data_IF_208282688380
#
_entry.id   IF_208282688380
#
_cell.length_a   1.000
_cell.length_b   1.000
_cell.length_c   1.000
_cell.angle_alpha   90.00
_cell.angle_beta   90.00
_cell.angle_gamma   90.00
#
_symmetry.space_group_name_H-M   'P 1'
#
loop_
_entity.id
_entity.type
_entity.pdbx_description
1 polymer ?
#
# COMPACT_ATOMS: atom_id res chain seq x y z
N UNK A 1 -22.19 -29.13 6.27
CA UNK A 1 -22.37 -27.99 6.53
C UNK A 1 -22.43 -26.80 5.48
N UNK A 2 -23.36 -26.22 5.07
CA UNK A 2 -22.85 -24.90 3.77
C UNK A 2 -21.94 -23.79 4.23
N UNK A 3 -21.28 -23.58 4.16
CA UNK A 3 -20.01 -22.73 4.11
C UNK A 3 -20.53 -21.40 4.13
N UNK A 4 -21.33 -20.47 4.00
CA UNK A 4 -21.95 -19.36 3.71
C UNK A 4 -20.05 -18.28 3.35
N UNK A 5 -19.41 -18.48 2.05
CA UNK A 5 -18.63 -17.08 1.72
C UNK A 5 -18.81 -16.42 1.72
N UNK A 6 -19.11 -15.69 2.81
CA UNK A 6 -19.15 -14.31 3.05
C UNK A 6 -18.05 -13.29 2.38
N UNK A 7 -18.11 -12.42 1.74
CA UNK A 7 -17.01 -11.50 1.74
C UNK A 7 -17.17 -10.36 3.09
N UNK A 8 -15.65 -10.47 3.00
CA UNK A 8 -15.16 -9.48 4.49
C UNK A 8 -15.40 -8.27 4.65
N UNK A 9 -15.67 -8.11 5.53
CA UNK A 9 -16.62 -6.48 5.82
C UNK A 9 -15.60 -6.06 7.19
N UNK A 10 -15.43 -5.03 7.33
CA UNK A 10 -15.11 -3.87 8.75
C UNK A 10 -15.81 -4.03 9.87
N UNK A 11 -14.98 -5.08 11.02
CA UNK A 11 -16.20 -5.28 12.24
C UNK A 11 -16.89 -3.63 12.55
N UNK A 12 -18.26 -3.29 12.77
CA UNK A 12 -18.96 -2.47 12.84
C UNK A 12 -18.74 -1.62 14.33
N UNK A 13 -17.90 -2.87 15.31
CA UNK A 13 -17.51 -2.42 16.55
C UNK A 13 -16.54 -1.62 16.62
N UNK A 14 -15.65 -1.68 15.64
CA UNK A 14 -14.35 -0.76 15.48
C UNK A 14 -15.16 0.75 14.82
N UNK A 15 -14.35 1.77 16.09
CA UNK A 15 -14.55 2.63 15.35
C UNK A 15 -13.90 3.28 14.40
N UNK A 16 -14.54 4.48 13.17
CA UNK A 16 -14.04 5.07 12.03
C UNK A 16 -14.79 6.44 12.05
N UNK A 17 -13.59 7.30 11.61
CA UNK A 17 -12.40 6.78 11.51
C UNK A 17 -11.79 6.97 12.94
N UNK A 18 -10.32 6.47 13.05
CA UNK A 18 -9.61 6.02 14.47
C UNK A 18 -8.37 6.77 14.04
N UNK A 19 -7.68 7.36 15.00
CA UNK A 19 -6.25 7.40 14.91
C UNK A 19 -5.83 6.16 15.98
N UNK A 20 -4.83 5.57 14.88
CA UNK A 20 -3.78 4.18 15.19
C UNK A 20 -2.89 4.54 15.88
N UNK A 21 -2.11 5.62 15.90
CA UNK A 21 -0.75 5.90 16.15
C UNK A 21 -0.94 7.84 15.99
N UNK A 22 0.33 7.86 17.23
CA UNK A 22 0.50 9.54 17.46
C UNK A 22 2.26 9.26 17.69
N UNK A 23 2.89 10.37 16.91
CA UNK A 23 4.37 10.64 17.20
C UNK A 23 5.37 11.55 16.74
N UNK A 24 6.22 12.11 16.61
CA UNK A 24 6.67 13.41 16.76
C UNK A 24 7.80 12.93 15.72
N UNK A 25 8.08 13.75 14.67
CA UNK A 25 9.14 13.84 13.56
C UNK A 25 10.12 13.43 14.24
N UNK A 26 11.41 12.86 12.80
CA UNK A 26 12.97 12.63 13.06
C UNK A 26 13.88 14.01 12.89
N UNK A 27 13.02 14.67 12.17
CA UNK A 27 13.79 16.13 12.13
C UNK A 27 12.67 17.71 11.92
N UNK A 28 13.13 18.97 12.05
CA UNK A 28 12.41 19.72 11.83
C UNK A 28 12.06 20.26 10.27
N UNK A 29 10.77 20.77 11.10
CA UNK A 29 10.12 21.45 9.83
C UNK A 29 9.85 22.82 10.30
N UNK A 30 10.43 23.52 9.18
CA UNK A 30 10.18 25.47 10.06
C UNK A 30 10.85 25.52 11.54
N UNK A 31 11.95 24.79 11.98
CA UNK A 31 12.73 25.12 13.38
C UNK A 31 11.97 24.48 14.24
N UNK A 32 11.03 23.49 14.02
CA UNK A 32 10.32 22.66 14.97
C UNK A 32 10.03 21.51 14.83
N UNK A 33 10.31 20.36 15.95
CA UNK A 33 9.81 19.14 15.65
C UNK A 33 8.59 18.87 15.24
N UNK A 34 7.63 18.48 14.41
CA UNK A 34 6.35 18.69 14.32
C UNK A 34 5.68 17.32 14.74
N UNK A 35 4.60 17.43 15.05
CA UNK A 35 3.87 16.28 15.20
C UNK A 35 2.86 15.48 14.28
N UNK A 36 2.76 14.45 14.44
CA UNK A 36 1.98 13.43 13.14
C UNK A 36 1.31 12.56 14.43
N UNK A 37 0.49 12.27 13.09
CA UNK A 37 -0.42 10.49 13.62
C UNK A 37 -0.86 9.93 12.29
N UNK A 38 -0.96 8.82 12.23
CA UNK A 38 -1.99 8.24 11.32
C UNK A 38 -3.18 7.82 11.99
N UNK A 39 -3.85 7.64 11.03
CA UNK A 39 -5.44 7.52 11.34
C UNK A 39 -5.93 6.74 10.14
N UNK A 40 -7.56 5.90 10.24
CA UNK A 40 -8.24 5.51 8.95
C UNK A 40 -8.12 6.82 8.13
N UNK A 41 -8.34 6.52 6.57
CA UNK A 41 -8.65 7.59 5.59
C UNK A 41 -9.85 7.67 6.08
N UNK A 42 -10.16 8.98 6.42
CA UNK A 42 -11.70 9.91 6.18
C UNK A 42 -12.07 9.74 5.05
N UNK A 43 -14.10 9.69 4.99
CA UNK A 43 -14.52 9.51 3.80
C UNK A 43 -14.34 10.06 2.74
N UNK A 44 -14.23 11.79 2.96
CA UNK A 44 -14.05 13.10 2.53
C UNK A 44 -12.54 13.37 1.68
N UNK A 45 -11.92 12.54 2.26
CA UNK A 45 -10.74 12.51 1.48
C UNK A 45 -10.32 11.30 0.77
N UNK A 46 -11.29 10.55 0.34
CA UNK A 46 -10.96 9.34 -0.80
C UNK A 46 -10.82 10.10 -2.07
N UNK A 47 -11.35 11.29 -2.80
CA UNK A 47 -10.87 12.08 -3.88
C UNK A 47 -9.96 12.30 -4.12
N UNK A 48 -9.38 12.80 -2.47
CA UNK A 48 -7.62 13.75 -2.85
C UNK A 48 -6.80 12.69 -2.56
N UNK A 49 -7.22 11.15 -1.62
CA UNK A 49 -6.48 10.46 -1.84
C UNK A 49 -5.95 9.81 -3.56
N UNK A 50 -6.76 9.53 -3.90
CA UNK A 50 -7.08 9.19 -5.20
C UNK A 50 -5.84 10.12 -6.56
N UNK A 51 -6.39 10.99 -6.27
CA UNK A 51 -5.92 12.25 -6.52
C UNK A 51 -4.21 12.22 -6.54
N UNK A 52 -3.70 12.16 -5.32
CA UNK A 52 -2.57 12.19 -4.53
C UNK A 52 -1.67 11.02 -5.64
N UNK A 53 -2.25 9.80 -5.39
CA UNK A 53 -1.97 8.54 -5.77
C UNK A 53 -1.30 8.46 -7.37
N UNK A 54 -2.51 9.10 -7.75
CA UNK A 54 -2.28 8.89 -9.73
C UNK A 54 -1.09 10.21 -9.68
N UNK A 55 -1.45 11.42 -9.41
CA UNK A 55 -0.69 12.37 -9.92
C UNK A 55 0.76 12.75 -8.92
N UNK A 56 1.30 11.87 -8.08
CA UNK A 56 2.23 12.07 -7.38
C UNK A 56 2.48 10.59 -7.14
N UNK A 57 1.97 9.22 -6.51
CA UNK A 57 2.86 8.63 -6.40
C UNK A 57 3.11 7.40 -7.64
N UNK A 58 2.34 7.54 -8.89
CA UNK A 58 2.34 6.77 -9.77
C UNK A 58 3.67 7.45 -11.17
N UNK A 59 3.96 8.75 -10.43
CA UNK A 59 5.02 9.19 -11.35
C UNK A 59 6.71 9.07 -10.56
N UNK A 60 6.58 8.88 -9.12
CA UNK A 60 7.50 7.91 -8.13
C UNK A 60 7.65 6.95 -8.06
N UNK A 61 6.32 5.75 -7.89
CA UNK A 61 6.58 4.75 -8.07
C UNK A 61 7.73 3.83 -8.91
N UNK A 62 8.34 2.44 -8.44
CA UNK A 62 9.40 2.63 -9.51
C UNK A 62 8.51 2.00 -10.72
N UNK A 63 7.82 0.65 -11.02
CA UNK A 63 7.11 0.06 -11.79
C UNK A 63 6.54 1.26 -12.55
N UNK A 64 5.68 1.98 -11.91
CA UNK A 64 4.16 2.59 -12.84
C UNK A 64 5.44 3.94 -13.24
N UNK A 65 6.62 4.63 -12.98
CA UNK A 65 7.53 5.33 -13.38
C UNK A 65 8.11 4.90 -15.04
N UNK A 66 8.37 3.47 -15.22
CA UNK A 66 9.47 2.91 -16.01
C UNK A 66 8.31 2.22 -17.06
N UNK A 67 7.29 1.60 -17.05
CA UNK A 67 6.34 0.91 -17.65
C UNK A 67 5.57 1.66 -18.50
N UNK A 68 5.95 3.54 -18.74
CA UNK A 68 4.85 4.17 -19.44
C UNK A 68 3.65 4.47 -18.58
N UNK A 69 3.51 4.17 -17.57
CA UNK A 69 1.84 4.07 -17.07
C UNK A 69 0.62 5.00 -17.51
N UNK A 70 1.72 6.52 -16.81
CA UNK A 70 0.76 7.81 -17.30
C UNK A 70 0.58 7.68 -18.60
N UNK A 71 0.97 7.05 -19.36
CA UNK A 71 0.92 7.25 -21.06
C UNK A 71 -0.39 6.13 -21.16
N UNK A 72 -0.79 5.46 -20.53
CA UNK A 72 -1.42 4.00 -20.76
C UNK A 72 -2.70 4.68 -20.16
N UNK A 73 -3.63 5.38 -20.84
CA UNK A 73 -5.02 5.92 -20.21
C UNK A 73 -6.00 4.91 -19.50
N UNK A 74 -5.93 3.69 -19.84
CA UNK A 74 -6.56 2.73 -19.82
C UNK A 74 -6.26 1.95 -18.72
N UNK A 75 -4.95 2.45 -18.44
CA UNK A 75 -4.28 1.70 -17.03
C UNK A 75 -4.18 2.77 -16.08
N UNK A 76 -4.36 4.07 -15.81
CA UNK A 76 -4.51 4.85 -15.09
C UNK A 76 -6.15 4.69 -14.86
N UNK A 77 -7.06 4.87 -15.28
CA UNK A 77 -8.44 4.64 -15.17
C UNK A 77 -8.50 3.31 -14.73
N UNK A 78 -7.92 2.14 -15.12
CA UNK A 78 -7.96 1.01 -14.31
C UNK A 78 -7.61 1.12 -12.95
N UNK A 79 -6.68 1.66 -12.64
CA UNK A 79 -6.06 1.76 -11.36
C UNK A 79 -6.97 2.72 -10.50
N UNK A 80 -7.37 4.09 -11.06
CA UNK A 80 -8.15 5.04 -10.32
C UNK A 80 -9.57 4.02 -9.88
N UNK A 81 -9.98 3.12 -10.54
CA UNK A 81 -11.43 2.43 -10.25
C UNK A 81 -11.24 1.32 -8.91
N UNK A 82 -9.71 1.08 -9.34
CA UNK A 82 -9.27 0.20 -8.20
C UNK A 82 -9.68 0.68 -6.60
N UNK A 83 -8.81 2.00 -6.87
CA UNK A 83 -8.59 2.55 -5.12
C UNK A 83 -9.75 2.96 -4.90
N UNK A 84 -10.88 4.04 -5.55
CA UNK A 84 -12.58 3.99 -5.70
C UNK A 84 -12.95 2.85 -5.18
N UNK A 85 -12.32 1.59 -5.38
CA UNK A 85 -13.29 0.38 -5.18
C UNK A 85 -12.98 0.35 -3.59
N UNK A 86 -11.43 0.19 -3.40
CA UNK A 86 -10.89 -0.52 -1.76
C UNK A 86 -11.04 0.38 -0.99
N UNK A 87 -10.95 1.75 -0.94
CA UNK A 87 -11.29 3.12 0.01
C UNK A 87 -12.22 3.01 0.62
N UNK A 88 -13.64 2.71 0.16
CA UNK A 88 -14.63 2.50 1.01
C UNK A 88 -14.49 1.02 1.71
N UNK A 89 -13.56 0.22 1.73
CA UNK A 89 -13.52 -0.88 2.84
C UNK A 89 -13.17 -0.40 3.77
N UNK A 90 -12.60 1.03 4.28
CA UNK A 90 -12.44 1.76 5.60
C UNK A 90 -11.38 1.12 6.09
N UNK A 91 -10.09 0.58 5.35
CA UNK A 91 -8.85 -0.18 5.64
C UNK A 91 -7.57 0.26 5.18
N UNK A 92 -8.34 1.73 4.64
CA UNK A 92 -6.69 2.73 4.62
C UNK A 92 -5.90 3.26 5.75
N UNK A 93 -4.86 3.85 5.37
CA UNK A 93 -3.95 4.69 6.28
C UNK A 93 -3.95 6.22 5.74
N UNK A 94 -4.20 7.01 6.71
CA UNK A 94 -3.56 8.73 6.28
C UNK A 94 -2.96 8.85 7.26
N UNK A 95 -2.20 9.51 6.70
CA UNK A 95 -1.28 10.66 7.73
C UNK A 95 -1.06 11.99 7.80
N UNK A 96 -1.38 12.14 9.12
CA UNK A 96 -1.23 14.08 8.83
C UNK A 96 -0.17 14.43 9.89
N UNK A 97 0.12 15.94 9.87
CA UNK A 97 0.92 16.69 10.28
C UNK A 97 0.21 17.91 11.04
N UNK A 98 0.01 17.94 12.06
CA UNK A 98 -0.18 18.47 13.27
C UNK A 98 -0.09 20.45 12.19
N UNK A 99 -1.11 21.48 12.39
CA UNK A 99 -0.79 22.54 11.73
C UNK A 99 0.06 23.54 12.46
N UNK A 100 1.03 24.21 12.51
CA UNK A 100 1.35 25.21 13.03
C UNK A 100 0.15 26.15 13.54
N UNK A 101 -0.06 26.45 12.71
CA UNK A 101 -1.31 27.52 12.98
C UNK A 101 -2.04 27.14 13.37
N UNK A 102 -2.61 27.49 14.66
CA UNK A 102 -4.00 27.27 15.53
C UNK A 102 -5.12 27.17 15.02
N UNK A 103 -6.04 26.46 15.22
CA UNK A 103 -7.33 26.37 13.88
C UNK A 103 -7.23 26.00 12.85
N UNK A 104 -6.31 25.86 12.04
CA UNK A 104 -6.43 25.01 10.50
C UNK A 104 -6.14 23.46 10.97
N UNK A 105 -6.69 23.26 9.45
CA UNK A 105 -6.67 21.81 9.35
C UNK A 105 -5.58 21.57 9.56
N UNK A 106 -5.46 20.20 9.86
CA UNK A 106 -4.49 19.16 9.63
C UNK A 106 -3.76 19.09 8.28
N UNK A 107 -2.24 19.10 8.17
CA UNK A 107 -1.89 18.78 6.86
C UNK A 107 -1.75 17.50 6.35
N UNK A 108 -1.76 16.84 5.17
CA UNK A 108 -2.07 15.59 4.77
C UNK A 108 -0.37 15.65 4.06
N UNK A 109 0.41 14.48 4.87
CA UNK A 109 1.67 13.72 4.95
C UNK A 109 2.33 12.56 4.18
N UNK A 110 1.17 12.09 4.07
CA UNK A 110 1.80 10.60 3.50
C UNK A 110 0.33 9.20 3.79
N UNK A 111 -0.07 8.25 2.69
CA UNK A 111 -1.18 7.88 2.90
C UNK A 111 -0.58 6.30 2.48
N UNK A 112 -1.52 5.61 3.02
CA UNK A 112 -1.02 3.86 2.59
C UNK A 112 -2.57 3.21 2.25
N UNK A 113 -3.00 3.27 0.95
CA UNK A 113 -3.99 2.29 0.48
C UNK A 113 -3.95 0.93 0.93
N UNK A 114 -4.56 1.02 2.07
CA UNK A 114 -4.42 -0.44 1.69
C UNK A 114 -6.29 -1.12 1.94
N UNK A 115 -6.52 -2.22 1.76
CA UNK A 115 -7.50 -3.05 1.80
C UNK A 115 -7.83 -4.47 2.26
N UNK A 116 -8.74 -5.17 2.65
CA UNK A 116 -8.72 -5.92 3.21
C UNK A 116 -9.62 -7.18 1.68
N UNK A 117 -8.54 -8.69 1.57
CA UNK A 117 -8.57 -9.28 0.78
C UNK A 117 -9.01 -11.34 1.25
N UNK A 118 -10.38 -11.90 0.92
CA UNK A 118 -10.78 -12.83 0.80
C UNK A 118 -10.09 -13.70 0.06
N UNK A 119 -9.85 -14.96 0.76
CA UNK A 119 -9.43 -15.95 -0.75
C UNK A 119 -10.97 -16.29 -1.27
N UNK A 120 -12.03 -16.03 -1.10
CA UNK A 120 -12.82 -15.95 -2.01
C UNK A 120 -13.37 -14.77 -2.94
N UNK A 121 -12.74 -13.46 -2.22
CA UNK A 121 -12.88 -12.41 -3.25
C UNK A 121 -13.01 -12.58 -5.06
N UNK A 122 -13.78 -12.08 -5.63
CA UNK A 122 -13.29 -12.42 -7.07
C UNK A 122 -12.24 -11.36 -7.49
N UNK A 123 -11.73 -12.27 -8.64
CA UNK A 123 -10.25 -11.49 -9.04
C UNK A 123 -10.70 -10.19 -10.24
N UNK A 124 -9.87 -8.71 -9.47
CA UNK A 124 -10.30 -7.78 -10.08
C UNK A 124 -9.64 -8.19 -11.48
N UNK A 125 -10.64 -7.63 -12.31
CA UNK A 125 -10.36 -7.50 -13.39
C UNK A 125 -9.73 -6.67 -13.96
N UNK A 126 -7.85 -6.85 -14.56
CA UNK A 126 -7.08 -5.76 -14.92
C UNK A 126 -7.62 -5.71 -16.50
N UNK A 127 -7.42 -3.65 -16.70
CA UNK A 127 -7.82 -3.42 -18.13
C UNK A 127 -6.82 -2.17 -18.12
N UNK A 128 -6.10 -2.10 -19.75
CA UNK A 128 -5.07 -1.57 -19.68
C UNK A 128 -3.91 -2.52 -19.86
N UNK A 129 -2.78 -2.32 -20.84
CA UNK A 129 -1.98 -2.83 -20.88
C UNK A 129 -0.62 -3.42 -19.59
N UNK A 130 -0.55 -2.09 -18.77
CA UNK A 130 0.28 -1.95 -17.82
C UNK A 130 -0.32 -2.34 -16.53
N UNK A 131 -1.18 -2.30 -16.22
CA UNK A 131 -2.43 -3.24 -15.46
C UNK A 131 -2.60 -4.66 -15.45
N UNK A 132 -2.72 -4.79 -16.86
CA UNK A 132 -2.51 -5.93 -17.26
C UNK A 132 -1.02 -6.93 -16.85
N UNK A 133 0.10 -6.33 -17.08
CA UNK A 133 1.35 -6.93 -17.01
C UNK A 133 1.82 -7.02 -15.53
N UNK A 134 0.93 -5.88 -14.42
CA UNK A 134 0.90 -5.91 -12.62
C UNK A 134 0.42 -6.94 -12.46
N UNK A 135 -0.69 -7.71 -13.03
CA UNK A 135 -1.79 -8.65 -12.65
C UNK A 135 -0.78 -9.92 -12.88
N UNK A 136 0.14 -10.16 -14.08
CA UNK A 136 0.63 -11.11 -14.50
C UNK A 136 1.70 -11.40 -13.51
N UNK A 137 2.79 -10.23 -13.50
CA UNK A 137 4.36 -9.72 -13.04
C UNK A 137 3.90 -10.71 -11.05
N UNK A 138 2.33 -10.07 -10.45
CA UNK A 138 1.84 -10.79 -9.38
C UNK A 138 2.15 -12.16 -9.42
N UNK A 139 1.85 -12.90 -10.33
CA UNK A 139 1.16 -14.33 -10.35
C UNK A 139 2.61 -14.78 -10.72
N UNK A 140 3.42 -14.30 -11.24
CA UNK A 140 4.82 -14.52 -11.53
C UNK A 140 5.77 -14.70 -10.09
N UNK A 141 5.39 -13.33 -9.34
CA UNK A 141 6.21 -13.24 -8.13
C UNK A 141 5.91 -14.46 -7.23
N UNK A 142 4.74 -15.12 -7.07
CA UNK A 142 4.17 -15.98 -6.47
C UNK A 142 4.40 -16.96 -6.47
N UNK A 143 5.13 -17.74 -7.85
CA UNK A 143 5.43 -18.96 -8.63
C UNK A 143 4.19 -20.17 -7.92
N UNK A 144 3.10 -19.68 -8.42
CA UNK A 144 1.68 -20.41 -7.74
C UNK A 144 1.88 -21.05 -6.27
N UNK A 145 2.75 -19.80 -5.47
CA UNK A 145 1.75 -20.32 -4.15
C UNK A 145 1.38 -19.59 -3.57
N UNK A 146 0.04 -20.36 -2.78
CA UNK A 146 -0.76 -19.55 -2.24
C UNK A 146 -0.87 -18.80 -0.80
N UNK A 147 -0.93 -17.68 -0.85
CA UNK A 147 -0.30 -16.75 0.43
C UNK A 147 -1.29 -17.46 1.89
N UNK A 148 -2.75 -17.55 1.28
CA UNK A 148 -3.61 -17.99 2.32
C UNK A 148 -3.54 -19.14 2.71
N UNK A 149 -3.37 -20.24 1.97
CA UNK A 149 -2.48 -21.54 2.95
C UNK A 149 -1.01 -21.23 3.81
N UNK A 150 -0.09 -20.43 2.88
CA UNK A 150 1.02 -20.33 3.54
C UNK A 150 0.88 -19.53 5.11
N UNK A 151 0.06 -18.60 5.30
CA UNK A 151 -0.28 -17.62 5.96
C UNK A 151 -1.50 -18.30 6.79
N UNK A 152 -2.08 -19.46 6.46
CA UNK A 152 -2.94 -20.26 7.42
C UNK A 152 -4.46 -19.24 7.85
N UNK A 153 -4.81 -18.56 6.93
CA UNK A 153 -5.79 -17.36 7.13
C UNK A 153 -6.85 -17.43 6.02
N UNK A 154 -8.37 -16.91 5.75
CA UNK A 154 -8.65 -16.86 4.90
C UNK A 154 -8.86 -15.31 4.71
N UNK A 155 -8.17 -14.24 5.50
CA UNK A 155 -8.56 -12.96 4.69
C UNK A 155 -6.94 -12.44 5.16
N UNK A 156 -6.55 -11.43 4.70
CA UNK A 156 -5.13 -11.11 4.32
C UNK A 156 -5.40 -9.64 4.06
N UNK A 157 -4.47 -8.73 5.36
CA UNK A 157 -4.33 -7.36 4.47
C UNK A 157 -3.48 -6.98 3.09
N UNK A 158 -4.17 -6.84 2.64
CA UNK A 158 -3.42 -6.13 1.33
C UNK A 158 -3.62 -5.12 1.00
N UNK A 159 -2.33 -4.50 0.14
CA UNK A 159 -2.00 -3.01 -0.16
C UNK A 159 -1.81 -2.48 -1.46
N UNK A 160 -2.18 -1.62 -2.05
CA UNK A 160 -2.35 -0.79 -3.66
C UNK A 160 -1.46 1.05 -3.16
N UNK A 161 -0.36 0.45 -3.00
CA UNK A 161 0.33 1.61 -2.90
C UNK A 161 0.49 2.36 -1.56
N UNK A 162 1.99 2.71 -1.34
CA UNK A 162 2.61 3.91 -0.09
C UNK A 162 3.55 4.88 -0.68
N UNK A 163 2.71 6.39 -0.27
CA UNK A 163 3.41 7.20 -0.39
C UNK A 163 3.30 8.51 0.55
N UNK A 164 4.59 8.88 0.64
CA UNK A 164 4.72 9.91 1.44
C UNK A 164 5.31 11.36 0.53
N UNK A 165 4.70 12.59 1.28
CA UNK A 165 5.02 13.87 0.12
C UNK A 165 6.09 13.93 0.65
N UNK A 166 6.86 14.65 -0.98
CA UNK A 166 8.45 14.97 -0.49
C UNK A 166 8.81 15.76 0.49
N UNK A 167 8.36 16.84 0.79
CA UNK A 167 8.54 18.01 1.95
C UNK A 167 8.69 16.49 3.13
N UNK A 168 7.77 16.16 2.87
CA UNK A 168 7.98 14.89 4.49
C UNK A 168 8.53 13.51 4.19
N UNK A 169 9.58 13.54 3.57
CA UNK A 169 10.30 12.46 3.44
C UNK A 169 11.83 12.60 4.47
N UNK A 170 11.75 11.38 5.16
CA UNK A 170 13.28 11.40 6.74
C UNK A 170 12.60 11.78 7.70
N UNK A 171 11.17 11.52 7.80
CA UNK A 171 10.48 11.56 9.09
C UNK A 171 9.90 10.25 9.67
N UNK A 172 10.33 9.24 8.83
CA UNK A 172 9.94 7.90 8.89
C UNK A 172 8.53 7.44 8.94
N UNK A 173 7.61 8.39 8.16
CA UNK A 173 6.36 8.29 8.20
C UNK A 173 5.74 7.25 7.11
N UNK A 174 6.45 6.81 6.36
CA UNK A 174 6.23 5.51 5.69
C UNK A 174 5.92 4.25 6.23
N UNK A 175 7.28 3.80 7.47
CA UNK A 175 7.70 3.31 8.65
C UNK A 175 6.29 2.64 10.00
N UNK A 176 5.80 4.14 9.99
CA UNK A 176 4.59 4.82 11.00
C UNK A 176 2.99 3.90 10.56
N UNK A 177 3.14 4.22 9.32
CA UNK A 177 1.98 3.63 7.96
C UNK A 177 2.22 2.49 8.21
N UNK A 178 3.28 1.27 8.39
CA UNK A 178 3.48 -0.12 8.17
C UNK A 178 3.46 -0.71 9.54
N UNK A 179 3.95 0.27 10.55
CA UNK A 179 3.56 0.01 11.76
C UNK A 179 1.96 -0.27 12.28
N UNK A 180 0.97 0.90 11.62
CA UNK A 180 -0.21 1.47 12.31
C UNK A 180 -0.82 -0.03 11.63
N UNK A 181 -0.41 -0.75 11.02
CA UNK A 181 -1.08 -1.76 10.06
C UNK A 181 -1.52 -3.02 11.45
N UNK A 182 -0.59 -3.21 12.17
CA UNK A 182 -0.29 -4.18 13.02
C UNK A 182 -2.04 -3.59 14.13
N UNK A 183 -2.26 -2.55 14.50
CA UNK A 183 -2.51 -1.93 15.41
C UNK A 183 -4.17 -1.66 14.28
N UNK A 184 -4.45 -1.26 13.48
CA UNK A 184 -5.67 -1.80 12.96
C UNK A 184 -6.04 -3.41 12.44
N UNK A 185 -4.95 -4.22 11.84
CA UNK A 185 -5.39 -5.56 12.11
C UNK A 185 -6.24 -6.33 13.33
N UNK A 186 -5.11 -5.92 14.07
CA UNK A 186 -5.46 -6.50 15.74
C UNK A 186 -6.98 -6.34 15.82
N UNK A 187 -7.28 -4.89 15.88
CA UNK A 187 -8.77 -4.48 15.72
C UNK A 187 -10.19 -5.23 15.19
N UNK A 188 -9.46 -5.12 13.93
CA UNK A 188 -10.36 -5.66 12.61
C UNK A 188 -10.37 -7.58 12.67
N UNK A 189 -9.51 -8.01 13.62
CA UNK A 189 -9.50 -9.33 13.51
C UNK A 189 -8.47 -9.80 12.13
N UNK A 190 -7.66 -9.29 11.83
CA UNK A 190 -6.65 -9.95 10.85
C UNK A 190 -5.53 -9.99 10.87
N UNK A 191 -5.37 -11.61 10.53
CA UNK A 191 -3.82 -11.87 11.53
C UNK A 191 -2.76 -11.95 10.64
N UNK A 192 -2.88 -11.41 9.49
CA UNK A 192 -1.81 -11.23 8.62
C UNK A 192 -1.87 -10.14 7.50
N UNK A 193 -0.91 -9.63 7.51
CA UNK A 193 -0.72 -8.47 6.09
C UNK A 193 0.51 -9.51 4.85
N UNK A 194 0.02 -9.21 3.47
CA UNK A 194 1.18 -8.98 2.38
C UNK A 194 0.78 -8.27 1.43
N UNK A 195 1.93 -7.68 0.84
CA UNK A 195 2.25 -6.66 -0.07
C UNK A 195 3.64 -7.02 -0.85
N UNK A 196 2.76 -6.44 -2.12
CA UNK A 196 4.71 -6.23 -3.25
C UNK A 196 5.24 -5.29 -2.75
N UNK A 197 6.45 -5.19 -2.20
CA UNK A 197 7.51 -4.08 -2.03
C UNK A 197 8.28 -3.92 -3.37
N UNK A 198 8.40 -2.86 -3.89
CA UNK A 198 9.00 -2.76 -5.69
C UNK A 198 10.18 -1.96 -5.23
N UNK A 199 10.41 -0.99 -4.19
CA UNK A 199 11.57 -0.14 -3.82
C UNK A 199 12.58 -0.70 -3.16
N UNK A 200 13.43 -0.81 -2.62
CA UNK A 200 14.41 -1.07 -1.85
C UNK A 200 14.39 -0.29 -0.37
N UNK A 201 13.73 1.20 -1.01
CA UNK A 201 13.44 1.46 0.47
C UNK A 201 12.30 1.28 1.12
N UNK A 202 11.36 1.11 0.36
CA UNK A 202 10.06 0.27 0.67
C UNK A 202 10.27 -1.53 1.60
N UNK A 203 10.91 -1.74 0.90
CA UNK A 203 11.82 -3.24 1.30
C UNK A 203 12.00 -2.97 2.96
N UNK A 204 12.98 -1.68 2.72
CA UNK A 204 13.91 -1.43 3.79
C UNK A 204 12.81 -1.36 5.25
N UNK A 205 11.85 -0.39 4.89
CA UNK A 205 10.75 -0.01 5.58
C UNK A 205 10.13 -1.16 6.56
N UNK A 206 9.84 -2.04 5.06
CA UNK A 206 9.09 -3.18 5.75
C UNK A 206 9.76 -4.21 6.79
N UNK A 207 10.96 -4.39 6.20
CA UNK A 207 11.77 -5.36 7.31
C UNK A 207 11.89 -4.73 8.55
N UNK A 208 12.34 -3.30 8.83
CA UNK A 208 12.19 -2.79 10.25
C UNK A 208 10.54 -2.84 10.66
N UNK A 209 9.68 -2.68 10.01
CA UNK A 209 8.41 -2.74 10.55
C UNK A 209 7.84 -4.31 10.81
N UNK A 210 8.82 -5.42 11.00
CA UNK A 210 8.66 -6.75 10.52
C UNK A 210 8.30 -7.83 10.24
N UNK A 211 8.11 -6.93 8.67
CA UNK A 211 7.91 -7.75 7.12
C UNK A 211 8.94 -9.34 7.06
N UNK A 212 8.59 -10.26 6.41
CA UNK A 212 9.43 -11.53 6.31
C UNK A 212 9.08 -11.36 4.25
N UNK A 213 10.22 -12.24 3.83
CA UNK A 213 9.71 -12.22 2.51
C UNK A 213 9.01 -13.53 2.30
N UNK A 214 8.32 -13.20 1.74
CA UNK A 214 7.48 -14.43 1.20
C UNK A 214 8.00 -15.18 -0.13
N UNK A 215 7.93 -13.99 -1.39
CA UNK A 215 8.72 -14.75 -2.49
C UNK A 215 9.36 -13.12 -3.07
N UNK A 216 10.09 -13.56 -4.14
CA UNK A 216 10.40 -12.73 -5.25
C UNK A 216 11.36 -12.68 -6.46
N UNK A 217 11.23 -11.82 -7.05
CA UNK A 217 12.08 -11.93 -8.55
C UNK A 217 12.68 -10.69 -8.36
N UNK A 218 13.94 -10.85 -9.21
CA UNK A 218 14.53 -9.59 -9.84
C UNK A 218 14.18 -8.97 -10.91
N UNK A 219 14.19 -7.68 -11.28
CA UNK A 219 14.04 -7.02 -12.01
C UNK A 219 15.19 -7.50 -13.47
N UNK A 220 15.82 -8.18 -13.39
CA UNK A 220 16.74 -8.78 -14.48
C UNK A 220 16.10 -10.31 -14.92
N UNK A 221 15.94 -10.43 -13.86
CA UNK A 221 14.34 -12.10 -14.64
C UNK A 221 13.47 -12.00 -15.20
N UNK A 222 12.59 -10.35 -14.60
CA UNK A 222 11.50 -10.09 -15.40
C UNK A 222 11.90 -9.80 -16.27
N UNK A 223 13.11 -8.83 -17.33
CA UNK A 223 13.52 -8.65 -18.58
C UNK A 223 14.09 -9.78 -19.72
N UNK A 224 14.77 -10.82 -19.07
CA UNK A 224 15.45 -11.79 -19.58
C UNK A 224 14.42 -12.79 -19.81
N UNK A 225 13.82 -13.38 -18.98
CA UNK A 225 12.96 -14.91 -18.90
C UNK A 225 11.47 -13.98 -19.16
N UNK A 226 11.02 -12.64 -18.69
CA UNK A 226 9.63 -12.46 -18.96
C UNK A 226 9.35 -11.43 -19.97
N UNK A 227 10.71 -10.92 -20.34
CA UNK A 227 9.96 -9.60 -21.80
C UNK A 227 9.75 -8.60 -20.40
N UNK A 228 9.52 -8.47 -19.60
CA UNK A 228 9.50 -7.32 -18.79
C UNK A 228 10.55 -5.80 -18.58
N UNK A 229 10.28 -5.35 -19.76
CA UNK A 229 11.87 -3.90 -19.60
C UNK A 229 11.69 -2.82 -18.39
N UNK A 230 12.15 -3.65 -17.19
CA UNK A 230 12.33 -2.70 -16.16
C UNK A 230 13.69 -2.08 -15.53
N UNK A 231 14.82 -2.17 -16.97
CA UNK A 231 15.98 -1.86 -16.75
C UNK A 231 16.72 -0.86 -15.80
N UNK A 232 15.75 0.47 -16.28
CA UNK A 232 15.94 1.70 -15.53
C UNK A 232 15.50 1.73 -14.21
N UNK A 233 14.94 0.95 -13.56
CA UNK A 233 14.88 0.56 -12.12
C UNK A 233 16.03 -0.31 -11.41
N UNK A 234 16.70 -0.90 -12.34
CA UNK A 234 17.57 -2.25 -11.95
C UNK A 234 19.08 -1.31 -11.26
N UNK A 235 19.15 -0.15 -11.50
CA UNK A 235 20.01 0.58 -11.29
C UNK A 235 19.88 0.96 -9.84
N UNK A 236 18.67 1.04 -9.22
CA UNK A 236 18.59 1.67 -7.92
C UNK A 236 17.83 0.38 -7.04
N UNK A 237 16.90 -0.43 -7.83
CA UNK A 237 16.49 -1.34 -6.99
C UNK A 237 16.58 -2.48 -7.77
N UNK A 238 16.97 -3.66 -6.94
CA UNK A 238 17.20 -5.40 -7.44
C UNK A 238 16.14 -5.82 -7.84
N UNK A 239 14.67 -5.41 -7.06
CA UNK A 239 14.27 -7.11 -6.94
C UNK A 239 12.63 -6.45 -7.05
N UNK A 240 11.92 -6.74 -6.96
CA UNK A 240 10.27 -7.18 -6.79
C UNK A 240 10.31 -8.17 -5.18
N UNK A 241 9.70 -7.75 -4.33
CA UNK A 241 9.64 -8.57 -3.10
C UNK A 241 7.89 -8.41 -2.82
N UNK A 242 6.79 -9.76 -2.94
CA UNK A 242 6.41 -10.12 -1.96
C UNK A 242 6.44 -10.59 -0.39
N UNK A 243 6.37 -9.71 0.22
CA UNK A 243 6.70 -9.98 1.64
C UNK A 243 5.27 -10.01 2.62
N UNK A 244 5.25 -10.50 3.66
CA UNK A 244 4.50 -11.05 4.65
C UNK A 244 4.36 -10.54 5.94
N UNK A 245 3.64 -10.06 7.33
CA UNK A 245 3.61 -9.97 8.44
C UNK A 245 2.77 -10.88 9.06
N UNK A 246 3.11 -11.72 9.93
CA UNK A 246 1.35 -12.50 11.12
C UNK A 246 1.52 -10.97 12.29
N UNK A 247 0.03 -10.91 12.76
CA UNK A 247 0.85 -9.47 13.67
C UNK A 247 -0.28 -10.91 14.80
#
# INVERSE_FOLDING_TARGET
MVIIKKKWTRPEAVAFPRVWRSFKGRKEINGAIPSFWVQDIPEDEFENVINCMVEDFCKDEPVTKCSGFIGDHESVECRKKLWSTILPERMGLICYMENPKPGEKPIFAAVNCTHARSKYDEKFKATGEVMSDFAHIRELITQGRDPYQFLDTDVLLCSLGIYVLPQFRGQDLGLQLLLAREDLCNACGIKAAVTVFTSSISQALAYKAGYKTFAEISYQDLKDIYKYDYTKIGESHKSMKYMYKIF
#
